data_IF_026866473313
#
_entry.id   IF_026866473313
#
_cell.length_a   1.000
_cell.length_b   1.000
_cell.length_c   1.000
_cell.angle_alpha   90.00
_cell.angle_beta   90.00
_cell.angle_gamma   90.00
#
_symmetry.space_group_name_H-M   'P 1'
#
loop_
_entity.id
_entity.type
_entity.pdbx_description
1 polymer ?
#
# COMPACT_ATOMS: atom_id res chain seq x y z
N UNK A 1 -6.84 18.13 4.29
CA UNK A 1 -5.83 17.83 4.97
C UNK A 1 -4.65 17.61 4.07
N UNK A 2 -3.94 18.37 4.34
CA UNK A 2 -2.64 19.04 3.95
C UNK A 2 -1.38 18.80 3.76
N UNK A 3 -0.88 17.95 5.15
CA UNK A 3 -0.15 17.50 5.24
C UNK A 3 -0.20 16.48 5.45
N UNK A 4 0.87 15.27 4.90
CA UNK A 4 0.76 13.73 5.59
C UNK A 4 0.30 13.80 7.18
N UNK A 5 1.22 14.28 7.83
CA UNK A 5 0.69 14.68 9.75
C UNK A 5 -0.76 14.69 9.00
N UNK A 6 -1.60 15.79 9.14
CA UNK A 6 -2.96 15.91 8.87
C UNK A 6 -3.75 14.25 8.70
N UNK A 7 -3.06 14.02 7.20
CA UNK A 7 -3.94 12.61 6.67
C UNK A 7 -3.52 11.35 7.78
N UNK A 8 -2.80 11.74 8.40
CA UNK A 8 -1.88 10.54 9.66
C UNK A 8 -3.46 10.96 11.07
N UNK A 9 -3.65 11.79 10.86
CA UNK A 9 -4.27 12.11 12.23
C UNK A 9 -5.57 11.96 11.67
N UNK A 10 -6.57 11.95 10.76
CA UNK A 10 -7.53 11.44 9.88
C UNK A 10 -7.37 10.14 9.99
N UNK A 11 -6.69 9.58 9.22
CA UNK A 11 -6.39 7.83 9.33
C UNK A 11 -6.75 7.07 10.63
N UNK A 12 -7.47 6.10 11.01
CA UNK A 12 -7.47 5.05 12.14
C UNK A 12 -6.19 4.09 12.03
N UNK A 13 -5.20 3.66 12.60
CA UNK A 13 -4.51 2.61 12.59
C UNK A 13 -4.65 1.82 13.36
N UNK A 14 -3.65 0.95 12.88
CA UNK A 14 -4.06 -0.80 13.45
C UNK A 14 -3.13 -1.55 13.57
N UNK A 15 -3.40 -2.59 14.85
CA UNK A 15 -2.26 -3.37 14.56
C UNK A 15 -3.08 -4.48 14.49
N UNK A 16 -2.98 -5.56 13.26
CA UNK A 16 -3.74 -6.49 12.95
C UNK A 16 -2.52 -7.91 12.88
N UNK A 17 -3.05 -9.13 13.06
CA UNK A 17 -2.22 -10.25 13.49
C UNK A 17 -2.69 -11.30 12.30
N UNK A 18 -1.62 -11.97 11.82
CA UNK A 18 -1.89 -13.18 11.10
C UNK A 18 -2.89 -14.32 11.17
N UNK A 19 -2.79 -14.67 10.39
CA UNK A 19 -2.85 -15.16 9.11
C UNK A 19 -3.49 -13.92 8.16
N UNK A 20 -3.04 -13.10 7.15
CA UNK A 20 -3.12 -12.24 6.37
C UNK A 20 -2.93 -12.91 4.91
N UNK A 21 -4.39 -12.29 4.07
CA UNK A 21 -3.84 -12.02 2.88
C UNK A 21 -3.92 -10.82 1.90
N UNK A 22 -2.35 -11.15 1.28
CA UNK A 22 -2.28 -9.05 0.85
C UNK A 22 -2.11 -9.57 -0.49
N UNK A 23 -2.24 -8.30 -0.99
CA UNK A 23 -2.18 -8.08 -2.46
C UNK A 23 -1.69 -6.57 -3.02
N UNK A 24 -0.27 -7.04 -3.31
CA UNK A 24 0.55 -6.00 -3.33
C UNK A 24 0.05 -5.87 -4.83
N UNK A 25 0.92 -3.60 -4.88
CA UNK A 25 1.01 -3.67 -6.28
C UNK A 25 1.75 -2.92 -6.45
N UNK A 26 3.30 -3.07 -6.87
CA UNK A 26 4.60 -2.45 -6.81
C UNK A 26 5.48 -1.87 -8.43
N UNK A 27 5.81 -1.02 -8.48
CA UNK A 27 6.53 -0.46 -9.82
C UNK A 27 7.91 0.30 -9.28
N UNK A 28 9.17 -0.32 -9.52
CA UNK A 28 10.67 0.19 -9.60
C UNK A 28 11.25 0.89 -9.50
N UNK A 29 10.49 1.64 -10.56
CA UNK A 29 10.75 3.26 -11.13
C UNK A 29 9.23 3.93 -11.98
N UNK A 30 8.69 4.83 -11.46
CA UNK A 30 8.14 5.93 -11.85
C UNK A 30 8.38 6.11 -13.75
N UNK A 31 8.52 6.09 -15.00
CA UNK A 31 8.79 6.39 -15.70
C UNK A 31 7.98 7.95 -16.00
N UNK A 32 7.38 8.52 -15.26
CA UNK A 32 6.65 10.00 -15.37
C UNK A 32 5.42 9.85 -15.55
N UNK A 33 4.27 8.93 -14.95
CA UNK A 33 2.98 8.82 -14.82
C UNK A 33 2.34 9.15 -13.48
N UNK A 34 3.43 9.80 -12.57
CA UNK A 34 2.54 9.94 -11.14
C UNK A 34 2.04 9.16 -10.70
N UNK A 35 2.86 7.65 -10.15
CA UNK A 35 2.37 6.68 -9.94
C UNK A 35 2.24 6.38 -8.58
N UNK A 36 2.02 5.57 -7.68
CA UNK A 36 1.82 4.89 -6.23
C UNK A 36 2.69 3.97 -6.71
N UNK A 37 4.07 4.12 -5.77
CA UNK A 37 5.22 3.32 -6.49
C UNK A 37 4.94 1.81 -5.38
N UNK A 38 4.24 1.52 -4.31
CA UNK A 38 4.23 1.06 -3.51
C UNK A 38 2.63 1.07 -2.85
N UNK A 39 1.56 -0.40 -3.07
CA UNK A 39 0.36 -0.22 -2.29
C UNK A 39 0.09 -1.07 -2.44
N UNK A 40 -0.30 -1.80 -1.18
CA UNK A 40 -0.28 -3.69 -0.14
C UNK A 40 -1.94 -2.85 0.56
N UNK A 41 -2.90 -3.90 0.11
CA UNK A 41 -4.15 -4.20 0.78
C UNK A 41 -3.73 -5.54 1.33
N UNK A 42 -5.11 -5.65 2.50
CA UNK A 42 -4.88 -7.08 3.04
C UNK A 42 -6.31 -7.72 3.57
N UNK A 43 -7.23 -8.88 3.20
CA UNK A 43 -7.61 -9.21 4.03
C UNK A 43 -7.58 -10.12 5.07
N UNK A 44 -8.43 -10.71 5.87
CA UNK A 44 -8.39 -12.32 6.39
C UNK A 44 -9.86 -13.10 6.58
N UNK A 45 -9.94 -14.13 7.05
CA UNK A 45 -10.83 -14.77 7.52
C UNK A 45 -11.43 -14.73 8.94
N UNK A 46 -10.43 -13.69 9.66
CA UNK A 46 -10.68 -13.42 10.89
C UNK A 46 -11.25 -11.89 11.35
N UNK A 47 -11.43 -11.30 10.33
CA UNK A 47 -12.43 -10.04 10.67
C UNK A 47 -11.51 -8.86 10.28
N UNK A 48 -9.98 -8.96 9.92
CA UNK A 48 -9.10 -7.76 9.87
C UNK A 48 -8.86 -7.58 8.35
N UNK A 49 -8.36 -6.30 8.22
CA UNK A 49 -8.37 -5.72 6.75
C UNK A 49 -7.72 -4.36 6.48
N UNK A 50 -7.10 -4.11 5.82
CA UNK A 50 -6.94 -2.68 5.64
C UNK A 50 -5.84 -2.38 4.13
N UNK A 51 -5.38 -1.01 4.77
CA UNK A 51 -3.64 -0.77 4.25
C UNK A 51 -2.53 -1.15 4.94
N UNK A 52 -1.65 -1.91 4.24
CA UNK A 52 -0.62 -2.06 4.89
C UNK A 52 0.59 -1.20 4.98
N UNK A 53 1.39 -1.21 6.44
CA UNK A 53 2.55 -0.37 6.49
C UNK A 53 3.81 -1.19 6.79
N UNK A 54 4.00 -1.82 7.84
CA UNK A 54 4.73 -2.80 8.11
C UNK A 54 4.36 -3.76 9.46
N UNK A 55 5.11 -4.83 9.21
CA UNK A 55 4.99 -5.77 10.75
C UNK A 55 5.54 -4.94 11.57
N UNK A 56 4.97 -5.44 12.83
CA UNK A 56 5.20 -4.59 14.14
C UNK A 56 6.37 -6.09 15.16
N UNK A 57 5.98 -7.29 14.53
CA UNK A 57 6.72 -8.12 15.27
C UNK A 57 7.91 -9.08 13.93
N UNK A 58 9.30 -7.92 14.36
CA UNK A 58 10.19 -8.43 13.27
C UNK A 58 11.13 -9.98 13.43
N UNK A 59 10.91 -10.24 14.71
CA UNK A 59 11.65 -11.53 14.96
C UNK A 59 10.97 -12.35 14.88
N UNK A 60 9.80 -12.23 14.64
CA UNK A 60 8.95 -13.80 14.17
C UNK A 60 7.94 -13.70 12.95
N UNK A 61 7.87 -12.92 12.50
CA UNK A 61 7.16 -12.14 11.15
C UNK A 61 7.55 -13.54 9.87
N UNK A 62 6.47 -13.89 9.71
CA UNK A 62 6.99 -14.88 8.35
C UNK A 62 5.98 -14.09 6.84
N UNK A 63 6.74 -14.12 5.67
CA UNK A 63 6.26 -13.75 4.49
C UNK A 63 5.98 -15.36 3.30
N UNK A 64 4.83 -15.45 2.58
CA UNK A 64 5.16 -15.99 1.69
C UNK A 64 4.36 -15.36 0.46
N UNK A 65 4.97 -14.92 -0.79
CA UNK A 65 4.52 -14.48 -1.66
C UNK A 65 4.94 -15.03 -3.03
N UNK A 66 3.85 -15.57 -4.10
CA UNK A 66 3.71 -15.01 -5.27
C UNK A 66 3.03 -14.14 -6.37
N UNK A 67 4.25 -13.91 -7.36
CA UNK A 67 4.79 -12.65 -8.33
C UNK A 67 4.73 -12.85 -9.50
N UNK A 68 4.40 -12.31 -10.28
CA UNK A 68 4.80 -12.23 -11.98
C UNK A 68 4.88 -10.86 -12.27
N UNK A 69 5.95 -10.39 -12.82
CA UNK A 69 5.99 -8.99 -13.29
C UNK A 69 4.78 -8.75 -14.28
N UNK A 70 4.29 -7.39 -14.67
CA UNK A 70 3.56 -7.11 -15.64
C UNK A 70 3.75 -7.10 -17.41
N UNK A 71 3.47 -7.01 -18.36
CA UNK A 71 4.16 -6.47 -19.69
C UNK A 71 3.91 -5.12 -19.63
N UNK A 72 2.27 -4.46 -19.52
CA UNK A 72 2.09 -3.29 -19.61
C UNK A 72 1.53 -2.41 -18.49
N UNK A 73 1.64 -0.81 -18.44
CA UNK A 73 1.10 -0.20 -17.85
C UNK A 73 0.05 0.57 -18.44
N UNK A 74 -0.93 0.41 -17.95
CA UNK A 74 -1.95 1.76 -18.53
C UNK A 74 -2.30 2.62 -17.41
N UNK A 75 -2.30 3.78 -17.48
CA UNK A 75 -1.98 5.04 -17.14
C UNK A 75 -3.49 6.26 -16.97
N UNK A 76 -4.92 5.41 -16.64
CA UNK A 76 -6.13 5.59 -16.52
C UNK A 76 -6.28 7.12 -15.65
N UNK A 77 -7.30 7.88 -16.17
CA UNK A 77 -7.30 9.33 -15.89
C UNK A 77 -6.67 9.84 -14.43
N UNK A 78 -4.98 10.17 -15.39
CA UNK A 78 -4.65 10.86 -14.19
C UNK A 78 -4.44 12.06 -13.93
N UNK A 79 -4.33 12.32 -12.63
CA UNK A 79 -4.89 13.60 -12.18
C UNK A 79 -3.99 15.06 -12.70
N UNK A 80 -4.78 16.05 -13.57
CA UNK A 80 -4.19 17.22 -13.79
C UNK A 80 -3.43 18.15 -13.14
N UNK A 81 -3.35 18.15 -11.56
CA UNK A 81 -2.74 18.36 -10.51
C UNK A 81 -2.69 17.40 -9.32
N UNK A 82 -1.58 18.06 -9.13
CA UNK A 82 -0.92 16.42 -7.98
C UNK A 82 0.07 17.20 -7.08
N UNK A 83 0.43 16.10 -6.15
CA UNK A 83 1.05 16.75 -5.02
C UNK A 83 1.55 15.05 -4.10
N UNK A 84 2.39 15.27 -3.41
CA UNK A 84 3.03 14.15 -2.70
C UNK A 84 2.39 13.68 -1.49
N UNK A 85 1.75 14.21 -1.20
CA UNK A 85 0.78 14.18 0.10
C UNK A 85 0.18 12.78 0.32
N UNK A 86 0.02 12.26 1.30
CA UNK A 86 -0.96 10.97 1.24
C UNK A 86 -0.69 9.72 0.68
N UNK A 87 1.08 9.60 0.24
CA UNK A 87 1.28 8.27 -0.50
C UNK A 87 1.69 7.59 0.30
N UNK A 88 2.05 7.48 1.61
CA UNK A 88 2.21 6.43 2.49
C UNK A 88 1.09 5.34 3.23
#
# INVERSE_FOLDING_TARGET
>A
LNSDEEVNKWLHFYEMKAPLVCLPVFVSRDPGFDLRLEHTHFFSHHGEGGHYHYDTTPDTVEYLGYFLPAEFLYRIDQPKESHSIGRD
#
